data_IF_313747463519
#
_entry.id   IF_313747463519
#
_cell.length_a   1.000
_cell.length_b   1.000
_cell.length_c   1.000
_cell.angle_alpha   90.00
_cell.angle_beta   90.00
_cell.angle_gamma   90.00
#
_symmetry.space_group_name_H-M   'P 1'
#
loop_
_entity.id
_entity.type
_entity.pdbx_description
1 polymer ?
#
# COMPACT_ATOMS: atom_id res chain seq x y z
N UNK A 1 4.66 -82.84 14.79
CA UNK A 1 5.05 -84.12 13.08
C UNK A 1 4.27 -83.99 12.29
N UNK A 2 3.87 -82.99 11.50
CA UNK A 2 2.97 -83.31 10.11
C UNK A 2 2.69 -82.53 9.61
N UNK A 3 3.90 -81.58 8.46
CA UNK A 3 3.00 -80.59 7.75
C UNK A 3 2.35 -80.82 7.15
N UNK A 4 1.22 -80.32 6.79
CA UNK A 4 0.48 -80.14 5.58
C UNK A 4 0.23 -79.30 4.81
N UNK A 5 1.47 -80.17 3.84
CA UNK A 5 1.63 -79.12 2.59
C UNK A 5 0.68 -78.99 1.69
N UNK A 6 -0.12 -78.03 1.92
CA UNK A 6 -1.27 -76.97 1.08
C UNK A 6 -0.57 -76.92 -0.56
N UNK A 7 -1.37 -77.88 -1.24
CA UNK A 7 -0.91 -77.60 -2.68
C UNK A 7 -1.72 -76.77 -2.92
N UNK A 8 -1.75 -75.31 -3.26
CA UNK A 8 -2.84 -74.45 -4.26
C UNK A 8 -2.69 -75.05 -5.89
N UNK A 9 -4.28 -74.91 -6.12
CA UNK A 9 -4.56 -75.62 -7.45
C UNK A 9 -3.85 -74.51 -8.79
N UNK A 10 -2.98 -75.04 -9.56
CA UNK A 10 -2.37 -74.22 -10.34
C UNK A 10 -3.10 -73.31 -11.10
N UNK A 11 -4.35 -73.21 -11.20
CA UNK A 11 -5.43 -72.19 -11.68
C UNK A 11 -5.32 -71.00 -11.20
N UNK A 12 -4.99 -71.26 -9.48
CA UNK A 12 -4.77 -69.90 -8.87
C UNK A 12 -3.66 -69.39 -9.03
N UNK A 13 -2.58 -70.36 -9.52
CA UNK A 13 -1.21 -69.49 -9.44
C UNK A 13 -0.91 -69.00 -10.40
N UNK A 14 -1.93 -69.16 -11.73
CA UNK A 14 -1.39 -68.49 -13.17
C UNK A 14 -2.78 -67.29 -12.85
N UNK A 15 -3.78 -67.40 -12.45
CA UNK A 15 -4.12 -66.09 -12.15
C UNK A 15 -3.60 -65.41 -10.90
N UNK A 16 -2.69 -65.90 -9.82
CA UNK A 16 -1.92 -65.10 -9.28
C UNK A 16 -0.74 -63.98 -10.21
N UNK A 17 -0.34 -64.55 -11.42
CA UNK A 17 0.43 -64.64 -12.34
C UNK A 17 0.32 -63.54 -13.00
N UNK A 18 -1.10 -64.62 -13.42
CA UNK A 18 -1.47 -62.88 -14.70
C UNK A 18 -1.69 -61.76 -13.49
N UNK A 19 -2.15 -61.59 -12.86
CA UNK A 19 -2.32 -60.31 -12.06
C UNK A 19 -1.06 -59.73 -11.51
N UNK A 20 -0.07 -60.48 -10.52
CA UNK A 20 1.38 -59.90 -11.01
C UNK A 20 2.10 -59.67 -12.50
N UNK A 21 1.92 -59.95 -12.79
CA UNK A 21 2.10 -59.54 -14.57
C UNK A 21 1.59 -58.20 -15.03
N UNK A 22 0.05 -58.37 -14.64
CA UNK A 22 -0.49 -56.89 -14.87
C UNK A 22 0.45 -55.94 -13.92
N UNK A 23 0.63 -56.07 -12.53
CA UNK A 23 1.23 -54.96 -11.92
C UNK A 23 2.50 -54.98 -12.27
N UNK A 24 3.48 -55.78 -12.67
CA UNK A 24 4.55 -55.75 -13.16
C UNK A 24 4.68 -55.25 -15.11
N UNK A 25 3.76 -54.95 -15.65
CA UNK A 25 3.16 -54.46 -16.74
C UNK A 25 2.81 -53.22 -16.85
N UNK A 26 2.08 -52.85 -15.80
CA UNK A 26 1.01 -52.04 -15.44
C UNK A 26 2.29 -50.46 -15.28
N UNK A 27 3.17 -50.89 -15.35
CA UNK A 27 4.06 -49.14 -14.69
C UNK A 27 4.42 -48.99 -15.79
N UNK A 28 3.97 -48.79 -17.13
CA UNK A 28 4.63 -48.12 -18.23
C UNK A 28 3.84 -46.74 -18.50
N UNK A 29 4.27 -45.93 -17.84
CA UNK A 29 3.94 -44.30 -18.24
C UNK A 29 2.54 -43.61 -18.15
N UNK A 30 2.09 -43.71 -17.16
CA UNK A 30 1.32 -42.66 -16.60
C UNK A 30 1.65 -41.37 -16.82
N UNK A 31 1.22 -41.43 -18.75
CA UNK A 31 1.63 -39.81 -18.88
C UNK A 31 1.42 -38.84 -18.26
N UNK A 32 1.72 -38.11 -16.86
CA UNK A 32 1.48 -36.71 -16.79
C UNK A 32 1.47 -35.84 -17.65
N UNK A 33 0.70 -36.14 -18.46
CA UNK A 33 0.27 -34.72 -19.18
C UNK A 33 -1.33 -34.35 -19.40
N UNK A 34 -1.92 -34.21 -18.04
CA UNK A 34 -3.03 -33.86 -17.64
C UNK A 34 -3.19 -32.47 -16.85
N UNK A 35 -2.00 -32.37 -16.60
CA UNK A 35 -1.91 -30.57 -16.29
C UNK A 35 -1.10 -29.81 -17.38
N UNK A 36 -1.88 -29.98 -18.38
CA UNK A 36 -1.77 -29.48 -19.85
C UNK A 36 -1.28 -27.49 -19.00
N UNK A 37 -0.64 -26.94 -19.40
CA UNK A 37 0.24 -25.89 -18.91
C UNK A 37 -1.25 -25.01 -18.87
N UNK A 38 -1.69 -24.49 -17.63
CA UNK A 38 -2.42 -23.71 -17.27
C UNK A 38 -2.26 -22.34 -17.61
N UNK A 39 -1.86 -22.05 -18.85
CA UNK A 39 -1.77 -20.48 -19.53
C UNK A 39 -2.46 -19.83 -19.43
N UNK A 40 -2.79 -19.18 -18.43
CA UNK A 40 -3.07 -18.05 -17.38
C UNK A 40 -3.70 -16.72 -19.07
N UNK A 41 -4.28 -17.04 -19.17
CA UNK A 41 -4.83 -15.66 -20.33
C UNK A 41 -4.52 -14.50 -19.77
N UNK A 42 -3.26 -14.03 -20.34
CA UNK A 42 -2.54 -12.85 -20.39
C UNK A 42 -4.19 -12.06 -20.32
N UNK A 43 -4.61 -11.22 -19.36
CA UNK A 43 -6.66 -10.94 -19.29
C UNK A 43 -6.54 -9.28 -19.58
N UNK A 44 -4.97 -8.87 -20.02
CA UNK A 44 -4.29 -7.16 -20.49
C UNK A 44 -3.63 -7.39 -21.00
N UNK A 45 -3.44 -6.87 -22.11
CA UNK A 45 -1.76 -6.15 -23.07
C UNK A 45 -1.36 -5.57 -21.97
N UNK A 46 0.41 -5.77 -21.96
CA UNK A 46 1.06 -5.41 -21.50
C UNK A 46 1.10 -3.52 -21.84
N UNK A 47 0.84 -2.97 -21.00
CA UNK A 47 0.84 -1.67 -21.05
C UNK A 47 1.66 -0.88 -20.39
N UNK A 48 2.69 -0.69 -21.14
CA UNK A 48 4.00 -0.03 -20.23
C UNK A 48 3.23 1.51 -20.22
N UNK A 49 3.10 1.87 -19.09
CA UNK A 49 2.61 3.29 -18.34
C UNK A 49 3.94 4.29 -18.45
N UNK A 50 3.55 5.61 -19.11
CA UNK A 50 4.40 6.59 -19.19
C UNK A 50 4.81 7.11 -17.58
N UNK A 51 3.91 6.66 -16.47
CA UNK A 51 3.78 7.00 -15.01
C UNK A 51 3.88 5.32 -14.72
N UNK A 52 4.51 4.82 -14.34
CA UNK A 52 4.17 3.81 -13.42
C UNK A 52 4.15 3.87 -11.81
N UNK A 53 3.15 3.51 -11.34
CA UNK A 53 2.87 3.46 -10.21
C UNK A 53 3.10 1.93 -9.81
N UNK A 54 4.23 2.21 -8.50
CA UNK A 54 5.24 1.07 -7.54
C UNK A 54 4.49 0.97 -6.38
N UNK A 55 4.41 -0.42 -6.38
CA UNK A 55 4.11 -1.15 -4.89
C UNK A 55 5.15 -0.43 -3.24
N UNK A 56 5.47 0.20 -2.46
CA UNK A 56 6.55 0.30 -1.97
C UNK A 56 6.88 -1.15 -0.91
N UNK A 57 8.03 -1.39 -0.62
CA UNK A 57 7.91 -2.57 0.09
C UNK A 57 7.32 -2.11 1.44
N UNK A 58 7.18 -1.18 1.90
CA UNK A 58 6.22 -1.00 3.20
C UNK A 58 4.71 -0.03 2.71
N UNK A 59 3.42 -0.89 3.14
CA UNK A 59 2.50 -0.64 3.29
C UNK A 59 1.70 1.23 3.35
N UNK A 60 1.12 1.66 2.93
CA UNK A 60 0.83 3.24 3.22
C UNK A 60 1.86 4.08 3.11
N UNK A 61 2.81 3.70 2.17
CA UNK A 61 4.09 4.71 2.16
C UNK A 61 3.80 5.52 0.59
N UNK A 62 3.64 6.65 0.61
CA UNK A 62 3.64 7.56 -0.52
C UNK A 62 4.60 6.88 -1.63
N UNK A 63 4.17 6.83 -2.81
CA UNK A 63 4.92 6.39 -3.78
C UNK A 63 4.64 7.68 -4.85
N UNK A 64 5.91 8.52 -4.75
CA UNK A 64 6.18 9.82 -5.45
C UNK A 64 5.55 9.93 -6.73
N UNK A 65 4.65 10.74 -7.54
CA UNK A 65 4.14 10.54 -8.36
C UNK A 65 2.32 11.08 -7.98
N UNK A 66 1.74 10.25 -8.75
CA UNK A 66 0.36 10.21 -8.69
C UNK A 66 0.07 8.76 -7.93
N UNK A 67 -0.08 8.80 -7.04
CA UNK A 67 -1.04 8.23 -5.83
C UNK A 67 -2.24 8.02 -5.77
N UNK A 68 -2.99 7.15 -5.88
CA UNK A 68 -4.25 6.80 -5.55
C UNK A 68 -4.97 6.41 -4.32
N UNK A 69 -3.85 6.38 -3.49
CA UNK A 69 -4.11 5.92 -2.12
C UNK A 69 -4.85 4.36 -1.92
N UNK A 70 -4.32 4.11 -0.78
CA UNK A 70 -4.68 2.98 -0.20
C UNK A 70 -6.34 2.65 -0.42
N UNK A 71 -6.59 1.68 -0.86
CA UNK A 71 -8.60 1.87 -0.75
C UNK A 71 -9.12 1.43 1.28
N UNK A 72 -10.66 1.79 1.11
CA UNK A 72 -10.45 1.77 2.53
C UNK A 72 -11.07 0.55 3.05
N UNK A 73 -10.73 -0.52 2.61
CA UNK A 73 -10.85 -2.01 2.99
C UNK A 73 -9.31 -2.45 3.67
N UNK A 74 -8.36 -1.82 3.33
CA UNK A 74 -6.66 -2.17 3.66
C UNK A 74 -6.92 -1.66 4.79
N UNK A 75 -6.18 -2.51 5.66
CA UNK A 75 -5.48 -1.82 7.00
C UNK A 75 -4.16 -2.59 7.20
N UNK A 76 -3.71 -1.44 7.99
CA UNK A 76 -2.18 -1.64 8.07
C UNK A 76 -1.50 -1.57 8.99
N UNK A 77 -1.41 -2.36 10.13
CA UNK A 77 -0.87 -2.34 11.36
C UNK A 77 0.46 -2.34 12.17
N UNK A 78 1.04 -1.75 13.21
CA UNK A 78 2.32 -1.99 13.68
C UNK A 78 2.46 -2.78 14.74
N UNK A 79 3.22 -4.63 14.84
CA UNK A 79 3.47 -5.21 15.91
C UNK A 79 4.36 -5.07 16.64
N UNK A 80 4.49 -4.70 17.72
CA UNK A 80 5.79 -5.45 18.70
C UNK A 80 5.74 -6.16 19.10
N UNK A 81 7.01 -7.24 18.91
CA UNK A 81 7.43 -8.58 19.11
C UNK A 81 8.48 -8.00 19.95
N UNK A 82 8.21 -8.56 21.42
CA UNK A 82 8.62 -8.22 22.48
C UNK A 82 10.45 -9.29 22.21
N UNK A 83 10.22 -10.68 21.85
CA UNK A 83 11.36 -11.57 21.76
C UNK A 83 12.19 -11.33 21.01
N UNK A 84 11.73 -10.49 19.91
CA UNK A 84 12.96 -10.57 18.90
C UNK A 84 13.21 -8.86 18.61
N UNK A 85 12.54 -8.25 19.42
CA UNK A 85 12.39 -6.63 19.72
C UNK A 85 12.43 -6.09 18.52
N UNK A 86 11.41 -6.45 17.32
CA UNK A 86 10.76 -6.03 15.99
C UNK A 86 9.97 -5.79 15.92
N UNK A 87 9.87 -4.77 15.34
CA UNK A 87 8.52 -4.03 15.13
C UNK A 87 7.93 -4.76 13.38
N UNK A 88 6.93 -4.96 13.34
CA UNK A 88 6.24 -6.45 12.59
C UNK A 88 5.04 -5.27 11.44
N UNK A 89 4.99 -4.35 10.23
CA UNK A 89 4.39 -3.84 9.83
C UNK A 89 3.60 -5.43 9.03
N UNK A 90 1.94 -5.59 9.73
CA UNK A 90 1.33 -6.85 8.98
C UNK A 90 -0.43 -5.80 8.18
N UNK A 91 -0.85 -6.31 6.81
CA UNK A 91 -1.43 -5.50 6.02
C UNK A 91 -2.38 -6.25 5.68
N UNK A 92 -3.54 -6.04 6.44
CA UNK A 92 -4.55 -6.79 5.74
C UNK A 92 -5.94 -6.52 5.17
N UNK A 93 -6.99 -7.35 4.75
CA UNK A 93 -8.09 -6.94 3.41
C UNK A 93 -9.56 -7.36 4.62
N UNK A 94 -10.12 -6.27 4.81
CA UNK A 94 -11.49 -6.69 4.97
C UNK A 94 -10.82 -7.36 6.67
N UNK A 95 -9.96 -7.40 7.22
CA UNK A 95 -9.52 -7.87 8.90
C UNK A 95 -9.54 -9.28 9.11
N UNK A 96 -9.30 -10.26 7.46
CA UNK A 96 -9.43 -12.01 7.79
C UNK A 96 -8.18 -12.13 6.89
N UNK A 97 -7.75 -11.70 5.80
CA UNK A 97 -6.93 -12.18 4.79
C UNK A 97 -5.71 -11.16 4.78
N UNK A 98 -4.38 -11.51 5.19
CA UNK A 98 -2.85 -10.64 4.58
C UNK A 98 -2.77 -10.90 3.21
N UNK A 99 -2.59 -10.04 2.77
CA UNK A 99 -2.75 -9.90 1.18
C UNK A 99 -1.58 -9.91 0.90
N UNK A 100 -0.14 -8.93 1.48
CA UNK A 100 1.46 -9.02 1.40
C UNK A 100 2.01 -9.63 2.77
N UNK A 101 3.07 -10.23 2.49
CA UNK A 101 3.55 -10.83 3.34
C UNK A 101 4.04 -9.71 4.52
N UNK A 102 4.39 -9.80 5.76
CA UNK A 102 4.71 -8.91 6.88
C UNK A 102 6.06 -8.51 6.69
N UNK A 103 6.47 -7.11 7.33
CA UNK A 103 7.63 -6.49 6.72
C UNK A 103 8.28 -6.51 8.30
N UNK A 104 8.90 -6.88 8.65
CA UNK A 104 9.62 -6.51 10.34
C UNK A 104 10.82 -5.34 9.89
N UNK A 105 11.05 -4.73 10.96
CA UNK A 105 12.18 -3.74 11.26
C UNK A 105 12.70 -3.76 12.65
N UNK A 106 13.52 -3.49 13.33
CA UNK A 106 14.66 -2.93 14.28
C UNK A 106 13.74 -1.82 14.66
N UNK A 107 13.95 -1.17 15.84
CA UNK A 107 13.48 -0.18 16.84
C UNK A 107 13.97 1.24 16.30
N UNK A 108 15.68 0.99 15.66
CA UNK A 108 15.91 2.30 15.37
C UNK A 108 15.70 2.39 13.54
N UNK A 109 15.75 1.42 13.23
CA UNK A 109 14.99 1.38 11.54
C UNK A 109 13.36 1.66 11.54
N UNK A 110 12.26 1.35 12.58
CA UNK A 110 11.07 2.22 12.76
C UNK A 110 11.17 3.49 13.03
N UNK A 111 12.12 3.78 14.11
CA UNK A 111 11.72 5.10 14.34
C UNK A 111 12.31 6.27 13.31
N UNK A 112 13.66 5.90 12.23
CA UNK A 112 14.00 6.39 11.03
C UNK A 112 12.71 6.57 10.06
N UNK A 113 11.85 5.94 10.15
CA UNK A 113 10.57 5.41 9.05
C UNK A 113 9.56 6.57 9.45
N UNK A 114 9.23 6.46 11.21
CA UNK A 114 8.27 7.15 11.77
C UNK A 114 8.75 8.86 11.39
N UNK A 115 9.97 9.07 11.31
CA UNK A 115 10.55 10.47 11.05
C UNK A 115 10.41 10.84 9.97
N UNK A 116 10.69 9.73 8.87
CA UNK A 116 10.82 10.14 7.62
C UNK A 116 9.00 10.78 7.23
N UNK A 117 8.55 9.92 7.27
CA UNK A 117 6.81 10.02 7.35
C UNK A 117 6.44 11.15 7.62
N UNK A 118 6.69 11.73 9.44
CA UNK A 118 6.44 12.52 9.89
C UNK A 118 6.95 14.24 9.47
N UNK A 119 7.94 14.35 8.53
CA UNK A 119 8.62 15.61 7.66
C UNK A 119 7.99 15.02 6.19
N UNK A 120 7.52 14.03 5.68
CA UNK A 120 6.92 14.67 4.91
C UNK A 120 5.51 14.70 4.42
N UNK A 121 4.18 14.38 5.76
CA UNK A 121 3.13 14.83 5.95
C UNK A 121 3.21 16.50 6.52
N UNK A 122 4.13 16.58 7.27
CA UNK A 122 4.37 18.07 7.69
C UNK A 122 4.31 18.86 6.23
N UNK A 123 5.20 18.69 5.36
CA UNK A 123 5.59 19.39 4.37
C UNK A 123 4.18 19.39 3.26
N UNK A 124 3.40 18.33 3.00
CA UNK A 124 2.04 18.12 2.30
C UNK A 124 1.09 19.03 2.82
N UNK A 125 1.12 18.71 4.13
CA UNK A 125 0.15 19.98 5.21
C UNK A 125 0.48 21.02 4.81
N UNK A 126 1.74 21.83 4.84
CA UNK A 126 2.38 23.58 4.78
C UNK A 126 2.19 23.66 3.38
N UNK A 127 2.01 22.90 2.09
CA UNK A 127 1.52 23.12 0.74
C UNK A 127 0.27 23.50 0.98
N UNK A 128 -1.00 22.35 1.05
CA UNK A 128 -1.99 22.58 1.22
C UNK A 128 -2.16 23.87 2.28
N UNK A 129 -1.75 24.57 3.24
CA UNK A 129 -1.78 25.59 4.14
C UNK A 129 -1.88 26.87 3.17
N UNK A 130 0.06 27.00 2.50
CA UNK A 130 0.09 27.81 1.77
C UNK A 130 -1.24 27.95 0.53
N UNK A 131 -1.59 26.47 0.06
CA UNK A 131 -2.56 26.83 -0.89
C UNK A 131 -3.71 27.56 -0.87
N UNK A 132 -3.99 27.36 0.14
CA UNK A 132 -5.25 27.58 0.98
C UNK A 132 -5.49 29.41 1.57
N UNK A 133 -4.23 29.87 1.68
CA UNK A 133 -3.94 31.00 2.17
C UNK A 133 -4.05 31.32 0.87
N UNK A 134 -3.31 31.31 -0.63
CA UNK A 134 -3.78 31.87 -1.52
C UNK A 134 -4.66 31.85 -1.95
N UNK A 135 -5.42 30.85 -2.13
CA UNK A 135 -6.98 31.12 -2.34
C UNK A 135 -7.93 32.25 -1.91
N UNK A 136 -7.81 32.28 -0.41
CA UNK A 136 -8.59 33.60 0.61
C UNK A 136 -7.64 34.40 0.44
N UNK A 137 -8.12 35.40 -0.44
CA UNK A 137 -7.10 36.40 -1.12
C UNK A 137 -6.84 37.59 -0.17
N UNK A 138 -6.15 38.25 -0.24
CA UNK A 138 -5.18 38.76 0.67
C UNK A 138 -6.05 40.17 1.35
N UNK A 139 -7.00 40.15 1.36
CA UNK A 139 -7.81 41.09 1.70
C UNK A 139 -9.12 40.45 2.46
N UNK A 140 -9.15 40.47 3.95
CA UNK A 140 -10.38 39.85 4.80
C UNK A 140 -11.49 41.26 5.19
N UNK A 141 -12.51 40.01 4.51
CA UNK A 141 -13.99 41.14 4.78
C UNK A 141 -14.54 41.80 5.94
N UNK A 142 -14.49 42.80 6.26
CA UNK A 142 -14.47 43.23 7.67
C UNK A 142 -16.16 43.54 7.86
N UNK A 143 -16.77 42.96 8.29
CA UNK A 143 -18.37 43.39 9.12
C UNK A 143 -18.03 43.91 9.96
N UNK A 144 -18.82 44.76 9.81
CA UNK A 144 -19.08 46.44 10.79
C UNK A 144 -20.28 45.75 11.36
N UNK A 145 -20.70 45.29 12.84
CA UNK A 145 -22.26 45.48 12.99
C UNK A 145 -22.26 46.86 13.52
N UNK A 146 -23.70 47.32 12.73
CA UNK A 146 -24.15 48.85 13.40
C UNK A 146 -24.93 49.31 12.26
N UNK A 147 -26.57 49.47 12.97
CA UNK A 147 -27.58 50.10 11.95
C UNK A 147 -27.09 51.51 11.54
N UNK A 148 -26.21 51.92 12.14
CA UNK A 148 -25.97 53.19 12.04
C UNK A 148 -24.93 53.84 10.90
N UNK A 149 -24.10 52.53 10.66
CA UNK A 149 -22.92 52.08 9.75
C UNK A 149 -23.74 52.24 8.53
N UNK A 150 -24.88 51.01 8.47
CA UNK A 150 -25.16 50.26 7.33
C UNK A 150 -25.92 52.23 6.38
N UNK A 151 -26.93 52.39 7.51
CA UNK A 151 -27.07 53.81 7.16
C UNK A 151 -26.46 54.76 6.56
N UNK A 152 -24.91 55.27 6.65
CA UNK A 152 -24.40 56.08 5.67
C UNK A 152 -23.67 55.48 4.72
N UNK A 153 -23.42 54.02 4.87
CA UNK A 153 -22.37 53.13 4.16
C UNK A 153 -23.52 52.24 3.27
N UNK A 154 -24.59 52.01 3.38
CA UNK A 154 -25.05 50.61 1.99
C UNK A 154 -24.98 49.35 2.30
N UNK A 155 -24.32 49.54 3.50
CA UNK A 155 -24.33 47.62 3.90
C UNK A 155 -23.01 47.34 4.39
N UNK A 156 -23.04 46.14 5.04
CA UNK A 156 -21.84 45.83 6.44
C UNK A 156 -20.52 44.67 5.59
N UNK A 157 -20.54 45.14 4.35
CA UNK A 157 -19.59 44.57 3.62
C UNK A 157 -18.34 45.76 2.76
N UNK A 158 -17.46 45.59 3.39
CA UNK A 158 -16.12 46.47 2.77
C UNK A 158 -15.40 45.87 1.82
N UNK A 159 -15.65 46.12 0.87
CA UNK A 159 -14.41 45.25 -0.01
C UNK A 159 -13.30 46.71 -0.51
N UNK A 160 -12.20 46.26 -0.09
CA UNK A 160 -11.27 47.21 -0.35
C UNK A 160 -10.39 46.65 -1.24
N UNK A 161 -9.77 47.49 -2.51
CA UNK A 161 -9.41 47.04 -3.75
C UNK A 161 -8.19 48.37 -4.09
N UNK A 162 -6.67 47.72 -3.04
CA UNK A 162 -5.51 49.30 -3.17
C UNK A 162 -5.44 49.02 -4.62
N UNK A 163 -5.21 50.34 -5.21
CA UNK A 163 -4.35 50.77 -6.44
C UNK A 163 -2.77 51.47 -5.88
N UNK A 164 -1.82 50.99 -6.43
CA UNK A 164 -0.30 51.47 -6.80
C UNK A 164 0.40 50.59 -6.16
N UNK A 165 1.84 51.23 -6.03
CA UNK A 165 2.85 50.30 -6.00
C UNK A 165 3.60 50.39 -4.29
N UNK A 166 3.52 49.25 -3.37
CA UNK A 166 4.56 49.87 -2.13
C UNK A 166 6.22 49.48 -2.21
N UNK A 167 6.95 49.67 -2.09
CA UNK A 167 8.33 48.74 -2.40
C UNK A 167 8.92 49.20 -0.71
N UNK A 168 9.51 47.87 -0.03
CA UNK A 168 9.85 47.61 1.12
C UNK A 168 11.36 47.55 1.13
N UNK A 169 12.65 48.05 1.42
CA UNK A 169 13.73 48.28 1.39
C UNK A 169 14.24 47.76 3.05
N UNK A 170 14.71 46.70 3.11
CA UNK A 170 15.98 45.94 4.37
C UNK A 170 16.80 46.04 3.95
N UNK A 171 17.50 47.02 4.84
CA UNK A 171 19.25 46.94 4.78
C UNK A 171 19.38 46.75 5.76
N UNK A 172 21.10 45.71 6.41
CA UNK A 172 21.25 45.84 7.46
C UNK A 172 23.27 46.12 7.32
N UNK A 173 23.20 47.65 8.19
CA UNK A 173 24.25 48.08 8.12
C UNK A 173 25.20 47.40 9.17
N UNK A 174 26.59 46.93 8.74
CA UNK A 174 27.29 45.84 9.53
C UNK A 174 28.91 47.00 9.24
N UNK A 175 28.98 47.67 10.13
CA UNK A 175 30.91 48.40 10.30
C UNK A 175 31.59 47.41 11.17
N UNK A 176 32.28 46.95 10.66
CA UNK A 176 33.72 46.57 11.63
C UNK A 176 34.56 47.03 11.60
N UNK A 177 34.91 47.37 12.89
CA UNK A 177 36.37 48.32 13.48
C UNK A 177 37.44 47.94 13.62
#
# INVERSE_FOLDING_TARGET
MTERSAKLPVFLLVRWAALLALLLLGVTEADAHLFGNLVLQVDSPEVDLIWPIQDPPAAGQPTGGIDLQDPNNISNEWIYDPNTGQYILNSSVGGSFDYRPPMSMTLDEYLQYDLERAMETYWLERVEEDSEAGMKGLIPEIKVRGEAFDRIFGGNTINIRPQGSAEVIFGINTSRT
#
